data_IF_167888457674
#
_entry.id   IF_167888457674
#
_cell.length_a   1.000
_cell.length_b   1.000
_cell.length_c   1.000
_cell.angle_alpha   90.00
_cell.angle_beta   90.00
_cell.angle_gamma   90.00
#
_symmetry.space_group_name_H-M   'P 1'
#
loop_
_entity.id
_entity.type
_entity.pdbx_description
1 polymer ?
#
# COMPACT_ATOMS: atom_id res chain seq x y z
N UNK A 1 -1.78 -12.66 -17.00
CA UNK A 1 -3.03 -12.10 -16.36
C UNK A 1 -2.59 -10.54 -15.48
N UNK A 2 -1.79 -11.15 -14.42
CA UNK A 2 -0.98 -10.39 -13.19
C UNK A 2 -0.69 -9.01 -14.04
N UNK A 3 0.35 -8.82 -14.51
CA UNK A 3 0.83 -7.85 -14.81
C UNK A 3 0.05 -6.45 -15.63
N UNK A 4 -1.04 -6.59 -15.96
CA UNK A 4 -2.31 -5.96 -16.19
C UNK A 4 -2.18 -5.10 -15.49
N UNK A 5 -3.20 -5.62 -14.47
CA UNK A 5 -3.70 -5.02 -13.10
C UNK A 5 -2.59 -4.31 -12.27
N UNK A 6 -1.03 -4.07 -12.15
CA UNK A 6 -0.24 -3.74 -11.59
C UNK A 6 -0.26 -2.40 -12.11
N UNK A 7 -0.32 -2.37 -13.40
CA UNK A 7 0.29 -1.36 -14.18
C UNK A 7 -0.87 0.21 -14.26
N UNK A 8 -2.52 -0.73 -14.58
CA UNK A 8 -3.22 0.31 -14.00
C UNK A 8 -3.78 1.17 -12.74
N UNK A 9 -3.22 0.48 -11.75
CA UNK A 9 -3.36 0.53 -10.67
C UNK A 9 -2.44 1.78 -10.56
N UNK A 10 -0.67 1.12 -10.52
CA UNK A 10 0.05 2.57 -10.18
C UNK A 10 -0.05 3.42 -11.49
N UNK A 11 -0.63 3.32 -12.52
CA UNK A 11 -1.12 4.19 -13.36
C UNK A 11 -2.30 5.35 -12.65
N UNK A 12 -3.18 5.05 -12.17
CA UNK A 12 -4.14 5.05 -11.24
C UNK A 12 -3.99 6.09 -10.02
N UNK A 13 -2.75 5.92 -9.06
CA UNK A 13 -2.37 6.42 -7.68
C UNK A 13 -1.60 7.61 -8.07
N UNK A 14 -0.99 7.79 -9.37
CA UNK A 14 0.01 8.72 -9.94
C UNK A 14 -1.10 9.79 -10.68
N UNK A 15 -2.32 9.41 -11.47
CA UNK A 15 -2.85 10.16 -11.69
C UNK A 15 -3.88 10.77 -10.43
N UNK A 16 -3.82 10.17 -9.26
CA UNK A 16 -4.87 10.46 -8.05
C UNK A 16 -3.80 10.33 -6.78
N UNK A 17 -3.02 11.46 -6.86
CA UNK A 17 -1.98 11.93 -5.81
C UNK A 17 -3.06 12.02 -4.64
N UNK A 18 -3.98 12.29 -4.19
CA UNK A 18 -4.76 12.73 -2.97
C UNK A 18 -5.30 11.26 -1.80
N UNK A 19 -4.91 10.30 -2.03
CA UNK A 19 -4.33 9.25 -1.09
C UNK A 19 -5.58 8.47 -1.32
N UNK A 20 -5.74 7.34 -0.18
CA UNK A 20 -7.22 6.05 -0.21
C UNK A 20 -8.74 7.01 0.47
N UNK A 21 -9.25 7.01 -0.17
CA UNK A 21 -10.35 8.09 0.30
C UNK A 21 -11.91 7.21 -0.47
N UNK A 22 -12.91 7.25 -0.24
CA UNK A 22 -14.08 6.97 -0.83
C UNK A 22 -14.32 7.60 -1.97
N UNK A 23 -13.90 9.13 -2.44
CA UNK A 23 -14.40 9.71 -3.42
C UNK A 23 -13.21 8.65 -4.59
N UNK A 24 -12.08 8.34 -4.20
CA UNK A 24 -10.80 7.66 -5.09
C UNK A 24 -11.11 6.49 -4.97
N UNK A 25 -12.11 5.55 -4.38
CA UNK A 25 -12.50 4.18 -4.67
C UNK A 25 -13.47 4.21 -5.75
N UNK A 26 -14.46 5.21 -5.55
CA UNK A 26 -15.85 5.58 -6.61
C UNK A 26 -14.89 5.95 -8.37
N UNK A 27 -13.96 6.85 -8.20
CA UNK A 27 -13.49 6.94 -9.61
C UNK A 27 -12.71 5.50 -10.30
N UNK A 28 -11.86 4.46 -8.97
CA UNK A 28 -11.81 3.53 -9.49
C UNK A 28 -12.48 2.74 -9.85
N UNK A 29 -13.70 2.40 -9.33
CA UNK A 29 -14.77 1.44 -9.73
C UNK A 29 -15.23 2.21 -10.85
N UNK A 30 -15.34 3.38 -11.42
CA UNK A 30 -16.18 4.00 -12.37
C UNK A 30 -15.18 3.65 -13.42
N UNK A 31 -13.99 3.67 -13.31
CA UNK A 31 -13.21 3.23 -14.11
C UNK A 31 -12.85 1.90 -14.55
N UNK A 32 -13.17 1.51 -13.82
CA UNK A 32 -12.63 -0.60 -14.02
C UNK A 32 -13.96 -0.77 -14.91
N UNK A 33 -15.23 -0.12 -14.55
CA UNK A 33 -16.86 -0.43 -15.22
C UNK A 33 -16.48 0.12 -16.89
N UNK A 34 -15.98 1.53 -17.12
CA UNK A 34 -15.81 1.76 -18.18
C UNK A 34 -14.66 0.68 -19.16
N UNK A 35 -13.74 0.05 -18.73
CA UNK A 35 -12.96 -0.73 -18.66
C UNK A 35 -12.80 -1.95 -19.04
N UNK A 36 -14.26 -2.19 -19.01
CA UNK A 36 -14.95 -3.43 -19.18
C UNK A 36 -14.71 -4.64 -17.80
N UNK A 37 -13.54 -4.54 -16.96
CA UNK A 37 -13.15 -5.06 -15.91
C UNK A 37 -14.04 -5.42 -14.69
N UNK A 38 -14.39 -6.68 -14.66
CA UNK A 38 -15.33 -7.46 -13.96
C UNK A 38 -14.51 -8.03 -12.67
N UNK A 39 -14.53 -6.55 -11.26
CA UNK A 39 -13.70 -7.08 -10.46
C UNK A 39 -14.65 -6.47 -9.13
N UNK A 40 -14.58 -7.81 -8.03
CA UNK A 40 -15.95 -7.63 -7.25
C UNK A 40 -14.94 -6.26 -5.94
N UNK A 41 -16.17 -5.60 -5.92
CA UNK A 41 -16.03 -3.91 -4.96
C UNK A 41 -14.79 -4.08 -3.87
N UNK A 42 -15.00 -5.41 -3.17
CA UNK A 42 -14.49 -5.85 -2.11
C UNK A 42 -12.56 -5.79 -2.68
N UNK A 43 -12.51 -6.61 -3.63
CA UNK A 43 -10.84 -6.50 -4.09
C UNK A 43 -10.68 -5.26 -4.90
N UNK A 44 -11.33 -4.72 -5.39
CA UNK A 44 -11.03 -3.44 -5.93
C UNK A 44 -10.34 -2.17 -4.84
N UNK A 45 -10.99 -2.23 -3.91
CA UNK A 45 -10.17 -1.53 -2.63
C UNK A 45 -9.08 -2.08 -1.76
N UNK A 46 -9.58 -3.24 -1.19
CA UNK A 46 -7.84 -4.15 -0.98
C UNK A 46 -6.72 -3.69 -1.81
N UNK A 47 -6.75 -3.88 -3.20
CA UNK A 47 -6.19 -3.96 -4.11
C UNK A 47 -5.09 -2.14 -4.43
N UNK A 48 -6.46 -1.05 -4.28
CA UNK A 48 -6.58 0.20 -4.01
C UNK A 48 -5.59 0.69 -2.61
N UNK A 49 -5.88 -0.24 -1.94
CA UNK A 49 -5.40 0.43 0.25
C UNK A 49 -3.33 -0.13 -0.39
N UNK A 50 -3.82 -1.18 -1.16
CA UNK A 50 -2.31 -1.85 -1.28
C UNK A 50 -1.55 -1.12 -1.97
N UNK A 51 -1.50 -0.58 -2.94
CA UNK A 51 -0.86 0.28 -3.92
C UNK A 51 -0.98 1.58 -3.11
N UNK A 52 -1.57 2.51 -2.83
CA UNK A 52 -1.26 3.22 -1.91
C UNK A 52 -0.18 3.14 -0.94
N UNK A 53 -0.62 2.32 -0.06
CA UNK A 53 0.42 1.51 0.98
C UNK A 53 2.14 1.23 0.24
N UNK A 54 2.11 0.74 -0.80
CA UNK A 54 3.25 0.86 -1.25
C UNK A 54 3.94 2.03 -2.15
N UNK A 55 3.27 3.09 -2.45
CA UNK A 55 3.83 4.11 -2.77
C UNK A 55 4.00 5.16 -1.96
N UNK A 56 3.25 4.80 -0.74
CA UNK A 56 3.82 5.80 0.47
C UNK A 56 5.16 5.34 0.78
N UNK A 57 6.64 5.81 0.65
CA UNK A 57 7.34 5.74 1.59
C UNK A 57 7.01 5.45 2.96
N UNK A 58 7.24 4.09 3.68
CA UNK A 58 7.35 4.30 5.09
C UNK A 58 7.91 4.93 5.85
N UNK A 59 7.90 5.86 6.54
CA UNK A 59 8.81 6.67 7.48
C UNK A 59 10.20 5.37 8.02
N UNK A 60 10.98 5.81 7.78
CA UNK A 60 12.25 4.62 7.80
C UNK A 60 12.38 5.34 9.16
N UNK A 61 11.67 4.59 10.23
CA UNK A 61 12.25 4.22 11.66
C UNK A 61 13.73 4.17 11.93
N UNK A 62 14.58 5.04 12.20
CA UNK A 62 15.20 4.54 12.52
C UNK A 62 15.54 3.82 13.75
N UNK A 63 15.63 2.53 13.27
CA UNK A 63 16.09 1.66 14.16
C UNK A 63 17.34 1.79 15.04
N UNK A 64 18.12 2.47 14.70
CA UNK A 64 19.40 2.96 15.67
C UNK A 64 18.97 3.11 17.00
N UNK A 65 17.98 4.14 16.97
CA UNK A 65 17.44 4.84 18.55
C UNK A 65 16.03 4.02 19.04
N UNK A 66 15.98 2.79 18.11
CA UNK A 66 15.05 1.84 19.21
C UNK A 66 15.34 1.85 20.58
N UNK A 67 14.73 1.92 21.95
CA UNK A 67 15.28 1.56 23.11
C UNK A 67 14.90 0.47 23.34
N UNK A 68 13.49 -0.78 22.72
CA UNK A 68 13.52 -1.90 23.09
C UNK A 68 13.81 -2.38 22.51
N UNK A 69 14.60 -2.71 21.10
CA UNK A 69 15.29 -3.49 20.52
C UNK A 69 16.99 -3.29 20.90
N UNK A 70 17.23 -1.85 20.98
CA UNK A 70 18.52 -2.21 22.28
C UNK A 70 18.92 -2.74 23.26
N UNK A 71 17.77 -2.81 24.28
CA UNK A 71 17.63 -3.72 25.13
C UNK A 71 17.50 -4.82 24.91
N UNK A 72 16.72 -5.30 23.92
CA UNK A 72 16.42 -7.13 23.65
C UNK A 72 17.69 -7.34 23.15
N UNK A 73 18.68 -6.65 22.27
CA UNK A 73 20.37 -7.25 21.93
C UNK A 73 20.94 -6.89 23.03
N UNK A 74 21.00 -6.07 24.13
CA UNK A 74 21.78 -6.67 25.05
C UNK A 74 21.60 -7.65 26.28
N UNK A 75 20.18 -7.81 26.60
CA UNK A 75 19.73 -8.90 26.93
C UNK A 75 20.17 -10.61 26.00
N UNK A 76 19.84 -10.72 24.87
CA UNK A 76 20.54 -11.32 24.06
C UNK A 76 22.15 -11.78 23.76
N UNK A 77 22.87 -10.89 24.39
CA UNK A 77 23.97 -10.48 24.23
C UNK A 77 24.87 -10.53 25.62
N UNK A 78 23.99 -11.28 26.53
CA UNK A 78 24.63 -11.08 27.90
C UNK A 78 24.12 -12.59 28.68
N UNK A 79 23.70 -13.69 27.71
CA UNK A 79 23.34 -14.91 27.58
C UNK A 79 24.46 -15.69 27.34
N UNK A 80 25.67 -14.95 26.44
CA UNK A 80 26.82 -16.05 25.86
C UNK A 80 28.28 -15.99 27.14
#
# INVERSE_FOLDING_TARGET
EKILKDKLLSKFTKDNPEGYSEKTINKLLAQLKNDNIKIRPVFAKFLLKREYSLSQKQPIFDREFDPQLNKAIEILSSEN
#
